data_IF_630834167121
#
_entry.id   IF_630834167121
#
_cell.length_a   1.000
_cell.length_b   1.000
_cell.length_c   1.000
_cell.angle_alpha   90.00
_cell.angle_beta   90.00
_cell.angle_gamma   90.00
#
_symmetry.space_group_name_H-M   'P 1'
#
loop_
_entity.id
_entity.type
_entity.pdbx_description
1 polymer ?
#
# COMPACT_ATOMS: atom_id res chain seq x y z
N UNK A 1 -11.41 2.15 3.19
CA UNK A 1 -10.91 0.46 3.54
C UNK A 1 -10.88 0.41 5.14
N UNK A 2 -11.64 -0.38 5.67
CA UNK A 2 -11.43 -1.14 7.05
C UNK A 2 -10.00 -2.22 7.06
N UNK A 3 -8.93 -1.98 7.92
CA UNK A 3 -8.03 -3.01 8.23
C UNK A 3 -7.84 -3.47 9.76
N UNK A 4 -7.12 -4.52 9.47
CA UNK A 4 -7.16 -4.87 11.35
C UNK A 4 -5.42 -4.31 11.69
N UNK A 5 -5.39 -3.86 13.06
CA UNK A 5 -4.19 -3.61 13.40
C UNK A 5 -2.78 -4.27 13.23
N UNK A 6 -2.69 -5.63 13.21
CA UNK A 6 -2.02 -6.69 12.85
C UNK A 6 -1.97 -6.84 11.44
N UNK A 7 -2.77 -6.56 10.41
CA UNK A 7 -2.33 -6.09 8.92
C UNK A 7 -1.68 -4.73 8.79
N UNK A 8 -2.31 -3.88 9.54
CA UNK A 8 -1.28 -2.41 9.02
C UNK A 8 -0.31 -2.79 9.66
N UNK A 9 0.51 -3.58 10.91
CA UNK A 9 1.54 -3.39 11.36
C UNK A 9 2.25 -4.26 10.67
N UNK A 10 1.88 -5.46 9.61
CA UNK A 10 2.69 -6.27 8.71
C UNK A 10 3.07 -5.25 7.42
N UNK A 11 2.52 -4.32 6.88
CA UNK A 11 2.60 -3.17 5.63
C UNK A 11 3.66 -1.85 6.75
N UNK A 12 3.42 -1.70 7.74
CA UNK A 12 4.41 -0.87 8.67
C UNK A 12 6.22 -1.52 8.91
N UNK A 13 5.54 -2.84 8.69
CA UNK A 13 7.19 -3.31 8.96
C UNK A 13 7.93 -3.88 8.03
N UNK A 14 7.09 -4.34 6.62
CA UNK A 14 7.74 -4.20 5.84
C UNK A 14 8.16 -3.14 5.42
N UNK A 15 7.68 -1.56 5.20
CA UNK A 15 8.22 -0.78 5.18
C UNK A 15 9.60 -0.02 6.17
N UNK A 16 9.45 -0.34 7.13
CA UNK A 16 10.78 -0.67 8.08
C UNK A 16 11.69 -1.26 7.86
N UNK A 17 11.52 -2.55 7.50
CA UNK A 17 12.36 -3.34 6.85
C UNK A 17 13.48 -3.09 5.51
N UNK A 18 13.01 -2.36 4.81
CA UNK A 18 13.36 -2.24 3.29
C UNK A 18 13.82 -0.39 3.03
N UNK A 19 13.60 0.12 4.63
CA UNK A 19 14.02 1.51 4.52
C UNK A 19 15.66 1.12 4.67
N UNK A 20 16.16 2.39 4.10
CA UNK A 20 15.76 3.48 3.18
C UNK A 20 15.18 3.37 2.01
N UNK A 21 14.97 2.71 1.30
CA UNK A 21 14.65 2.43 -0.05
C UNK A 21 13.14 2.36 0.33
N UNK A 22 12.17 2.58 -0.53
CA UNK A 22 10.63 2.51 -0.69
C UNK A 22 10.14 1.33 -0.91
N UNK A 23 9.13 0.75 -0.22
CA UNK A 23 8.66 -0.73 -0.06
C UNK A 23 7.58 -0.88 -1.31
N UNK A 24 6.87 -1.77 -1.71
CA UNK A 24 5.82 -1.77 -2.39
C UNK A 24 5.11 -3.16 -2.20
N UNK A 25 4.08 -3.29 -2.10
CA UNK A 25 2.87 -4.54 -2.12
C UNK A 25 1.99 -4.03 -2.34
N UNK A 26 0.95 -4.99 -2.26
CA UNK A 26 -0.37 -5.35 -2.63
C UNK A 26 -1.76 -5.58 -1.01
N UNK A 27 -2.95 -5.09 -1.42
CA UNK A 27 -3.82 -5.41 -0.25
C UNK A 27 -4.84 -6.37 -0.58
N UNK A 28 -4.53 -7.29 -0.47
CA UNK A 28 -6.20 -7.63 -0.77
C UNK A 28 -7.40 -7.32 0.43
N UNK A 29 -8.79 -7.54 -0.15
CA UNK A 29 -10.04 -7.42 0.23
C UNK A 29 -10.36 -7.85 0.22
N UNK A 30 -11.86 -7.72 1.10
CA UNK A 30 -13.23 -8.49 0.73
C UNK A 30 -14.38 -7.96 1.70
N UNK A 31 -14.92 -7.19 0.52
CA UNK A 31 -16.35 -6.42 1.23
C UNK A 31 -15.52 -4.78 1.84
N UNK A 32 -14.97 -4.53 1.04
CA UNK A 32 -14.01 -3.61 1.89
C UNK A 32 -13.05 -3.33 3.15
N UNK A 33 -12.55 -4.93 3.68
CA UNK A 33 -12.13 -4.95 4.69
C UNK A 33 -10.61 -5.82 4.13
N UNK A 34 -10.02 -4.92 4.59
CA UNK A 34 -8.31 -6.31 4.38
C UNK A 34 -7.90 -7.58 5.07
N UNK A 35 -7.74 -8.51 3.94
CA UNK A 35 -7.88 -9.52 4.53
C UNK A 35 -6.52 -10.24 4.24
N UNK A 36 -5.39 -9.62 3.71
CA UNK A 36 -4.05 -10.29 3.47
C UNK A 36 -3.14 -9.22 3.04
N UNK A 37 -1.96 -8.99 3.25
CA UNK A 37 -0.88 -8.32 2.87
C UNK A 37 -0.08 -8.99 1.96
N UNK A 38 0.35 -9.07 0.98
CA UNK A 38 1.31 -9.09 -0.23
C UNK A 38 2.70 -8.46 -0.23
N UNK A 39 3.68 -8.86 -0.02
CA UNK A 39 4.77 -8.01 0.01
C UNK A 39 5.26 -8.28 -1.24
N UNK A 40 6.05 -7.02 -2.32
CA UNK A 40 6.51 -7.24 -3.50
C UNK A 40 7.91 -6.40 -3.55
N UNK A 41 8.75 -7.15 -4.46
CA UNK A 41 10.03 -6.13 -4.42
C UNK A 41 10.04 -4.78 -5.21
N UNK A 42 10.38 -3.76 -4.37
CA UNK A 42 10.29 -2.59 -5.59
C UNK A 42 11.94 -2.77 -6.51
N UNK A 43 11.80 -2.88 -7.77
CA UNK A 43 12.75 -3.50 -8.81
C UNK A 43 13.92 -2.21 -8.73
N UNK A 44 13.51 -0.76 -8.07
CA UNK A 44 14.39 0.10 -8.00
C UNK A 44 15.40 0.73 -6.79
N UNK A 45 15.14 -0.51 -5.84
CA UNK A 45 15.66 -0.08 -4.80
C UNK A 45 16.04 1.20 -4.70
N UNK A 46 14.97 1.88 -4.55
CA UNK A 46 15.18 3.36 -4.41
C UNK A 46 14.67 3.93 -2.82
N UNK A 47 15.29 4.91 -2.64
CA UNK A 47 14.38 5.73 -1.46
C UNK A 47 13.13 6.51 -1.90
N UNK A 48 13.37 6.75 -3.32
CA UNK A 48 12.52 7.96 -4.20
C UNK A 48 11.64 7.50 -4.76
N UNK A 49 11.83 6.43 -5.37
CA UNK A 49 10.40 5.67 -6.42
C UNK A 49 10.07 4.55 -6.15
N UNK A 50 9.32 3.88 -6.36
CA UNK A 50 8.96 2.22 -6.48
C UNK A 50 8.42 2.02 -7.94
N UNK A 51 9.03 0.65 -8.30
CA UNK A 51 8.37 -0.09 -9.25
C UNK A 51 8.10 -1.65 -8.86
N UNK A 52 6.57 -2.23 -8.54
CA UNK A 52 6.92 -3.48 -8.18
C UNK A 52 7.43 -4.54 -9.10
N UNK A 53 7.75 -5.44 -8.46
CA UNK A 53 9.01 -6.57 -10.10
C UNK A 53 7.46 -7.39 -10.51
N UNK A 54 7.75 -7.14 -11.45
CA UNK A 54 6.32 -7.74 -12.78
C UNK A 54 6.16 -9.10 -12.35
N UNK A 55 7.12 -9.93 -12.42
CA UNK A 55 6.92 -11.48 -12.57
C UNK A 55 5.81 -11.25 -11.02
N UNK A 56 6.20 -10.79 -9.54
CA UNK A 56 5.58 -10.82 -8.31
C UNK A 56 4.09 -10.34 -8.70
N UNK A 57 4.10 -9.81 -8.83
CA UNK A 57 2.69 -8.35 -9.61
C UNK A 57 1.78 -9.49 -10.11
N UNK A 58 2.13 -9.95 -11.02
CA UNK A 58 1.40 -10.85 -11.85
C UNK A 58 1.11 -12.26 -10.78
N UNK A 59 2.24 -12.57 -9.69
CA UNK A 59 2.19 -14.20 -9.08
C UNK A 59 0.77 -13.50 -7.97
N UNK A 60 0.70 -12.04 -7.36
CA UNK A 60 0.05 -12.23 -6.40
C UNK A 60 -1.39 -11.38 -7.14
N UNK A 61 -1.69 -10.94 -8.12
CA UNK A 61 -2.84 -10.64 -8.72
C UNK A 61 -3.24 -12.34 -8.79
N UNK A 62 -2.76 -13.22 -9.21
CA UNK A 62 -3.27 -14.36 -9.53
C UNK A 62 -3.97 -14.65 -7.76
N UNK A 63 -2.96 -14.77 -7.43
CA UNK A 63 -3.43 -15.04 -6.12
C UNK A 63 -4.61 -14.51 -5.14
N UNK A 64 -4.73 -13.03 -5.47
CA UNK A 64 -5.59 -12.65 -4.66
C UNK A 64 -6.99 -13.08 -5.58
N UNK A 65 -7.11 -13.49 -6.88
CA UNK A 65 -8.45 -13.75 -7.90
C UNK A 65 -8.52 -14.94 -7.58
N UNK A 66 -7.45 -15.96 -7.44
CA UNK A 66 -8.14 -17.43 -6.28
C UNK A 66 -8.45 -17.29 -5.29
N UNK A 67 -8.30 -16.68 -4.76
CA UNK A 67 -8.81 -16.91 -3.18
C UNK A 67 -10.27 -15.72 -2.79
N UNK A 68 -10.73 -15.57 -4.36
CA UNK A 68 -11.57 -14.94 -4.41
C UNK A 68 -12.03 -13.58 -3.54
N UNK A 69 -10.73 -12.82 -3.81
CA UNK A 69 -10.41 -11.38 -2.68
C UNK A 69 -10.23 -10.48 -4.02
N UNK A 70 -9.93 -9.45 -3.90
CA UNK A 70 -10.11 -8.00 -5.00
C UNK A 70 -9.15 -7.40 -4.43
N UNK A 71 -8.28 -6.78 -5.34
CA UNK A 71 -7.21 -5.48 -4.98
C UNK A 71 -7.60 -4.33 -5.04
N UNK A 72 -7.84 -4.21 -3.29
CA UNK A 72 -7.99 -3.07 -2.94
C UNK A 72 -7.14 -1.91 -2.60
N UNK A 73 -6.04 -2.34 -2.29
CA UNK A 73 -4.56 -1.07 -2.32
C UNK A 73 -3.87 -1.67 -3.38
N UNK A 74 -2.60 -0.84 -3.56
CA UNK A 74 -1.26 -0.86 -3.20
C UNK A 74 -0.73 0.07 -2.42
N UNK A 75 0.44 -0.25 -1.96
CA UNK A 75 0.94 0.44 -0.70
C UNK A 75 2.41 0.33 -1.38
N UNK A 76 2.87 1.43 -0.50
CA UNK A 76 4.48 2.00 -0.63
C UNK A 76 4.68 3.14 0.26
N UNK A 77 5.91 3.04 0.61
CA UNK A 77 6.46 3.98 1.77
C UNK A 77 7.21 4.93 0.82
N UNK A 78 7.07 6.26 1.98
CA UNK A 78 7.89 7.34 1.74
C UNK A 78 8.64 7.23 3.16
N UNK A 79 10.01 7.15 2.85
CA UNK A 79 11.31 7.45 4.03
C UNK A 79 11.49 8.77 4.46
N UNK A 80 11.65 9.63 3.01
CA UNK A 80 11.97 11.00 3.82
C UNK A 80 10.97 12.29 3.21
N UNK A 81 9.61 11.68 3.13
CA UNK A 81 8.77 12.89 3.11
C UNK A 81 7.04 12.13 3.90
N UNK A 82 6.63 13.25 3.43
CA UNK A 82 4.97 12.66 4.21
C UNK A 82 3.87 11.46 3.35
N UNK A 83 3.59 11.02 3.60
CA UNK A 83 2.57 10.29 3.31
C UNK A 83 1.50 10.62 2.24
N UNK A 84 2.22 11.73 1.70
CA UNK A 84 0.75 12.01 0.52
C UNK A 84 1.77 11.97 -0.61
N UNK A 85 0.65 11.36 -2.05
CA UNK A 85 1.35 11.19 -3.01
C UNK A 85 2.28 11.91 -4.08
N UNK A 86 3.34 11.68 -4.60
CA UNK A 86 4.48 12.40 -5.33
C UNK A 86 3.94 12.48 -6.41
N UNK A 87 4.60 13.40 -7.37
CA UNK A 87 3.62 13.59 -9.00
C UNK A 87 4.47 12.47 -9.51
N UNK A 88 5.31 11.62 -9.40
CA UNK A 88 5.81 10.28 -9.87
C UNK A 88 4.70 8.99 -8.67
N UNK A 89 4.01 9.31 -8.04
CA UNK A 89 3.05 8.46 -7.35
C UNK A 89 2.03 8.57 -8.52
N UNK A 90 1.25 9.77 -8.62
CA UNK A 90 -0.08 10.03 -9.37
C UNK A 90 0.38 9.86 -10.76
N UNK A 91 1.46 9.96 -11.39
CA UNK A 91 1.64 9.72 -13.00
C UNK A 91 1.73 7.73 -13.10
N UNK A 92 1.89 7.19 -12.18
CA UNK A 92 2.13 5.86 -11.84
C UNK A 92 0.55 5.37 -11.39
N UNK A 93 -0.60 6.21 -11.13
CA UNK A 93 -1.51 5.75 -10.40
C UNK A 93 -2.21 5.40 -11.83
N UNK A 94 -2.03 5.93 -13.29
CA UNK A 94 -2.89 6.08 -13.79
C UNK A 94 -3.72 4.79 -14.86
N UNK A 95 -2.74 3.48 -14.19
CA UNK A 95 -2.69 2.14 -15.00
C UNK A 95 -3.28 1.55 -14.10
N UNK A 96 -3.62 2.11 -12.63
CA UNK A 96 -4.58 1.44 -11.65
C UNK A 96 -5.52 2.09 -11.26
N UNK A 97 -6.63 2.84 -11.56
CA UNK A 97 -7.49 4.05 -10.69
C UNK A 97 -8.07 3.38 -9.64
N UNK A 98 -8.91 1.92 -9.80
CA UNK A 98 -9.21 1.24 -9.43
C UNK A 98 -8.96 1.01 -8.00
N UNK A 99 -8.27 0.48 -7.54
CA UNK A 99 -7.56 0.66 -5.77
C UNK A 99 -7.02 1.79 -5.04
N UNK A 100 -6.86 1.80 -3.74
CA UNK A 100 -6.89 2.90 -3.00
C UNK A 100 -5.19 2.69 -2.92
N UNK A 101 -4.49 3.80 -2.65
CA UNK A 101 -3.13 3.86 -2.76
C UNK A 101 -2.93 3.95 -1.03
N UNK A 102 -1.95 3.26 -0.39
CA UNK A 102 -2.16 3.59 0.95
C UNK A 102 -0.51 3.62 0.93
N UNK A 103 0.03 4.58 1.95
CA UNK A 103 0.96 4.93 1.82
C UNK A 103 1.76 5.48 3.20
N UNK A 104 2.69 4.67 3.72
CA UNK A 104 3.44 4.26 5.11
C UNK A 104 4.60 5.57 5.15
N UNK A 105 4.58 6.51 5.69
CA UNK A 105 5.73 7.44 6.13
C UNK A 105 6.32 7.01 7.69
N UNK A 106 7.36 7.22 6.92
CA UNK A 106 8.60 6.63 8.01
C UNK A 106 9.61 8.12 8.10
N UNK A 107 9.00 9.03 8.25
CA UNK A 107 9.48 10.56 8.14
C UNK A 107 9.80 11.29 9.95
N UNK A 108 8.98 10.28 10.71
CA UNK A 108 8.51 11.47 11.57
C UNK A 108 8.94 10.38 12.60
N UNK A 109 8.50 10.68 14.07
CA UNK A 109 9.21 9.74 15.29
C UNK A 109 8.48 8.37 15.12
N UNK A 110 7.01 8.57 14.49
CA UNK A 110 6.27 6.83 14.37
C UNK A 110 5.40 7.28 12.85
N UNK A 111 5.32 5.85 12.40
CA UNK A 111 4.42 5.87 11.48
C UNK A 111 3.25 6.75 11.19
N UNK A 112 3.29 7.26 9.88
CA UNK A 112 1.85 8.16 9.30
C UNK A 112 1.85 7.28 8.43
N UNK A 113 0.33 6.40 8.58
CA UNK A 113 0.06 5.98 7.31
C UNK A 113 -1.52 6.77 6.69
N UNK A 114 -1.44 6.66 5.18
CA UNK A 114 -2.71 7.37 5.16
C UNK A 114 -2.91 6.46 3.61
N UNK A 115 -4.41 6.80 3.69
CA UNK A 115 -4.70 5.76 2.52
C UNK A 115 -5.22 7.31 1.01
N UNK A 116 -5.17 6.80 0.17
CA UNK A 116 -5.61 8.19 -1.15
C UNK A 116 -6.41 7.03 -2.57
N UNK A 117 -6.88 8.30 -2.98
CA UNK A 117 -7.93 7.91 -4.11
C UNK A 117 -7.21 8.47 -5.15
N UNK A 118 -6.54 8.24 -5.95
CA UNK A 118 -6.31 8.88 -7.15
C UNK A 118 -6.81 8.60 -8.97
N UNK A 119 -7.18 9.36 -9.23
CA UNK A 119 -7.98 8.54 -11.01
C UNK A 119 -8.02 10.44 -11.52
N UNK A 120 -7.59 9.69 -12.84
CA UNK A 120 -7.16 11.07 -13.62
C UNK A 120 -6.20 12.11 -13.64
N UNK A 121 -5.33 11.68 -12.60
CA UNK A 121 -4.63 12.86 -12.28
C UNK A 121 -5.30 13.29 -10.66
N UNK A 122 -6.59 13.32 -10.03
CA UNK A 122 -7.12 13.79 -9.32
C UNK A 122 -6.92 13.14 -7.83
N UNK A 123 -6.43 13.62 -6.72
CA UNK A 123 -5.83 12.69 -5.72
C UNK A 123 -6.77 13.66 -4.36
N UNK A 124 -7.34 12.38 -4.22
CA UNK A 124 -8.12 12.97 -2.57
C UNK A 124 -7.91 11.64 -1.29
N UNK A 125 -7.98 12.56 -0.23
CA UNK A 125 -7.94 11.20 0.73
C UNK A 125 -8.89 10.13 1.14
N UNK A 126 -8.92 9.14 1.18
CA UNK A 126 -9.92 8.15 1.56
C UNK A 126 -9.39 7.57 3.16
N UNK A 127 -10.76 7.22 3.63
CA UNK A 127 -10.86 6.43 4.95
C UNK A 127 -10.30 5.38 5.06
N UNK A 128 -9.30 5.26 5.78
CA UNK A 128 -8.70 4.27 6.63
C UNK A 128 -8.86 3.73 7.92
N UNK A 129 -9.83 2.93 8.12
CA UNK A 129 -10.41 2.57 9.85
C UNK A 129 -9.64 1.40 10.10
N UNK A 130 -8.77 1.67 11.02
CA UNK A 130 -7.99 0.40 11.95
C UNK A 130 -9.08 0.11 13.08
N UNK A 131 -9.21 -1.30 12.77
CA UNK A 131 -9.80 -2.39 13.76
C UNK A 131 -8.48 -2.42 14.65
N UNK A 132 -8.89 -2.82 15.53
CA UNK A 132 -7.62 -3.17 17.08
C UNK A 132 -8.17 -4.51 17.16
N UNK A 133 -8.89 -4.69 16.83
CA UNK A 133 -9.28 -5.99 16.47
C UNK A 133 -9.71 -6.81 17.68
N UNK A 134 -9.70 -7.95 17.91
CA UNK A 134 -9.41 -8.72 18.56
C UNK A 134 -9.81 -8.68 19.79
N UNK A 135 -9.91 -8.16 20.35
CA UNK A 135 -10.00 -8.25 21.86
C UNK A 135 -11.20 -9.40 22.14
N UNK A 136 -10.67 -10.20 22.52
CA UNK A 136 -11.96 -10.96 23.07
C UNK A 136 -12.01 -12.16 23.15
#
# INVERSE_FOLDING_TARGET
MRISRQLLDDVVAHARADAPNECCGMIATRDGEAVAVHRTRNVHASPLRYEMEPNEQIRVLNAIDEAGHELGAIYHSHTRSEPVPSPTDVNLAKWWPEPLYVIVGLDGDAPDVRAWRIVDGAVSEAALEVEDGARH
#
